data_IF_646565053712
#
_entry.id   IF_646565053712
#
_cell.length_a   1.000
_cell.length_b   1.000
_cell.length_c   1.000
_cell.angle_alpha   90.00
_cell.angle_beta   90.00
_cell.angle_gamma   90.00
#
_symmetry.space_group_name_H-M   'P 1'
#
loop_
_entity.id
_entity.type
_entity.pdbx_description
1 polymer ?
#
# COMPACT_ATOMS: atom_id res chain seq x y z
N UNK A 1 14.80 8.01 -20.51
CA UNK A 1 13.26 6.51 -20.08
C UNK A 1 14.14 5.58 -18.90
N UNK A 2 13.77 6.02 -17.71
CA UNK A 2 14.19 5.11 -16.85
C UNK A 2 12.45 3.60 -17.02
N UNK A 3 13.01 2.76 -17.67
CA UNK A 3 11.85 1.43 -17.48
C UNK A 3 11.30 1.44 -16.17
N UNK A 4 10.24 1.77 -16.28
CA UNK A 4 9.30 1.26 -14.56
C UNK A 4 9.10 -0.52 -15.05
N UNK A 5 10.52 -1.17 -14.86
CA UNK A 5 10.34 -2.18 -14.32
C UNK A 5 9.44 -3.12 -13.87
N UNK A 6 9.51 -2.21 -12.42
CA UNK A 6 8.42 -2.57 -11.50
C UNK A 6 6.84 -2.72 -12.18
N UNK A 7 6.33 -2.13 -12.99
CA UNK A 7 4.87 -1.92 -13.39
C UNK A 7 4.94 -3.15 -14.84
N UNK A 8 5.89 -4.23 -15.13
CA UNK A 8 6.09 -4.69 -16.25
C UNK A 8 6.07 -6.30 -15.54
N UNK A 9 6.46 -6.42 -13.95
CA UNK A 9 6.44 -8.39 -13.53
C UNK A 9 5.77 -8.64 -12.67
N UNK A 10 5.56 -7.23 -11.70
CA UNK A 10 4.55 -7.54 -10.27
C UNK A 10 3.53 -6.37 -10.80
N UNK A 11 2.08 -6.92 -10.33
CA UNK A 11 0.92 -5.73 -10.24
C UNK A 11 1.27 -5.15 -9.20
N UNK A 12 1.69 -4.05 -9.10
CA UNK A 12 1.67 -2.97 -7.39
C UNK A 12 0.78 -2.76 -7.21
N UNK A 13 0.01 -2.09 -8.16
CA UNK A 13 -1.52 -1.51 -7.64
C UNK A 13 -2.84 -2.51 -7.64
N UNK A 14 -2.63 -3.67 -7.29
CA UNK A 14 -2.87 -4.89 -7.04
C UNK A 14 -2.41 -5.21 -5.65
N UNK A 15 -0.80 -4.86 -5.30
CA UNK A 15 -0.39 -4.99 -4.19
C UNK A 15 -0.82 -3.81 -2.92
N UNK A 16 -0.95 -2.54 -3.90
CA UNK A 16 -1.15 -1.44 -2.87
C UNK A 16 -2.68 -1.44 -1.93
N UNK A 17 -3.73 -1.67 -3.75
CA UNK A 17 -5.57 -2.45 -2.76
C UNK A 17 -5.03 -3.65 -1.62
N UNK A 18 -3.93 -4.82 -1.58
CA UNK A 18 -3.94 -5.54 -0.83
C UNK A 18 -3.43 -5.13 0.48
N UNK A 19 -2.68 -4.07 0.44
CA UNK A 19 -2.09 -3.45 1.01
C UNK A 19 -3.04 -2.71 2.38
N UNK A 20 -3.63 -2.07 1.68
CA UNK A 20 -5.08 -0.79 2.14
C UNK A 20 -5.65 -1.79 2.62
N UNK A 21 -6.45 -3.47 2.43
CA UNK A 21 -6.87 -4.18 3.37
C UNK A 21 -6.67 -4.44 4.86
N UNK A 22 -5.13 -4.68 4.47
CA UNK A 22 -4.45 -4.79 6.00
C UNK A 22 -4.45 -3.61 6.77
N UNK A 23 -4.08 -2.30 6.12
CA UNK A 23 -4.74 -0.96 7.00
C UNK A 23 -5.84 -0.87 7.48
N UNK A 24 -6.95 -1.45 7.11
CA UNK A 24 -8.33 -1.46 6.94
C UNK A 24 -8.62 -2.12 8.46
N UNK A 25 -8.06 -3.57 8.07
CA UNK A 25 -8.38 -4.03 9.25
C UNK A 25 -7.59 -4.06 10.39
N UNK A 26 -6.24 -3.01 10.46
CA UNK A 26 -5.53 -2.65 11.62
C UNK A 26 -5.79 -1.81 12.04
N UNK A 27 -6.25 -1.11 11.45
CA UNK A 27 -6.08 0.46 11.87
C UNK A 27 -7.77 1.45 12.35
N UNK A 28 -8.60 0.75 11.34
CA UNK A 28 -9.77 1.14 10.59
C UNK A 28 -10.54 -0.12 11.08
N UNK A 29 -12.06 0.29 12.00
CA UNK A 29 -13.34 -0.97 12.21
C UNK A 29 -14.48 -0.35 11.46
N UNK A 30 -15.42 -0.84 11.47
CA UNK A 30 -17.25 -0.38 10.96
C UNK A 30 -17.42 0.59 9.72
N UNK A 31 -16.25 0.97 8.30
CA UNK A 31 -15.86 1.74 7.74
C UNK A 31 -17.07 1.08 6.30
N UNK A 32 -17.92 1.93 6.33
CA UNK A 32 -18.76 1.88 4.85
C UNK A 32 -18.05 1.82 3.85
N UNK A 33 -18.51 1.31 2.60
CA UNK A 33 -18.26 0.67 1.48
C UNK A 33 -17.49 2.13 0.74
N UNK A 34 -18.56 2.88 0.60
CA UNK A 34 -18.77 4.25 0.15
C UNK A 34 -17.22 4.74 0.36
N UNK A 35 -16.82 5.12 2.25
CA UNK A 35 -15.81 5.53 2.70
C UNK A 35 -14.50 4.75 2.04
N UNK A 36 -14.72 3.18 2.28
CA UNK A 36 -13.74 2.63 1.93
C UNK A 36 -13.09 2.72 0.55
N UNK A 37 -14.05 2.59 -0.60
CA UNK A 37 -13.67 3.12 -1.60
C UNK A 37 -12.64 4.27 -1.86
N UNK A 38 -13.09 5.61 -1.16
CA UNK A 38 -13.07 6.72 -1.19
C UNK A 38 -11.47 6.98 -0.62
N UNK A 39 -11.43 6.31 0.26
CA UNK A 39 -10.03 5.85 1.21
C UNK A 39 -8.87 5.23 0.22
N UNK A 40 -9.62 4.14 -0.44
CA UNK A 40 -8.47 3.29 -1.34
C UNK A 40 -8.14 4.51 -2.00
N UNK A 41 -8.88 4.99 -3.16
CA UNK A 41 -8.41 5.94 -3.55
C UNK A 41 -7.43 7.06 -3.80
N UNK A 42 -7.58 7.44 -2.22
CA UNK A 42 -6.71 8.09 -1.66
C UNK A 42 -4.82 7.65 -1.54
N UNK A 43 -5.83 6.71 -0.72
CA UNK A 43 -4.13 5.55 -0.43
C UNK A 43 -3.30 5.10 -1.90
N UNK A 44 -3.87 5.42 -2.62
CA UNK A 44 -3.29 5.00 -4.48
C UNK A 44 -2.41 6.54 -4.89
N UNK A 45 -3.27 7.53 -4.58
CA UNK A 45 -3.01 8.91 -4.96
C UNK A 45 -1.99 9.15 -4.13
N UNK A 46 -1.68 8.90 -2.92
CA UNK A 46 -0.34 8.85 -2.05
C UNK A 46 0.61 8.01 -2.26
N UNK A 47 0.24 7.02 -2.10
CA UNK A 47 1.22 5.65 -2.46
C UNK A 47 2.43 6.21 -3.96
N UNK A 48 1.15 6.62 -5.09
CA UNK A 48 1.84 7.02 -6.36
C UNK A 48 2.75 7.99 -5.99
N UNK A 49 2.14 9.50 -5.23
CA UNK A 49 3.05 10.67 -4.95
C UNK A 49 4.42 10.37 -4.77
N UNK A 50 4.66 9.49 -3.69
CA UNK A 50 5.56 9.06 -2.79
C UNK A 50 6.50 8.10 -3.41
N UNK A 51 6.66 7.71 -5.02
CA UNK A 51 6.79 6.83 -5.69
C UNK A 51 8.69 6.99 -5.43
N UNK A 52 9.18 5.74 -5.39
CA UNK A 52 10.63 6.21 -5.28
C UNK A 52 11.17 7.03 -4.17
N UNK A 53 10.29 7.45 -2.60
CA UNK A 53 10.15 7.71 -1.66
C UNK A 53 10.70 6.54 -0.63
N UNK A 54 11.67 6.87 -0.27
CA UNK A 54 12.74 5.38 0.84
C UNK A 54 11.33 5.31 2.34
N UNK A 55 10.96 6.73 2.62
CA UNK A 55 10.12 7.03 3.80
C UNK A 55 8.35 6.50 3.64
N UNK A 56 8.09 5.89 3.68
CA UNK A 56 7.08 4.87 3.24
C UNK A 56 5.76 5.40 4.52
N UNK A 57 6.31 5.73 5.63
CA UNK A 57 5.39 6.43 6.80
C UNK A 57 4.41 7.62 6.14
N UNK A 58 4.87 8.00 5.46
CA UNK A 58 4.15 9.40 4.76
C UNK A 58 3.28 9.19 4.39
N UNK A 59 2.96 7.54 3.21
CA UNK A 59 1.47 7.45 2.98
C UNK A 59 0.72 7.16 3.87
N UNK A 60 1.18 7.02 4.84
CA UNK A 60 -0.22 5.94 5.89
C UNK A 60 -0.48 6.84 7.10
N UNK A 61 0.89 8.43 7.17
CA UNK A 61 0.51 9.50 7.82
C UNK A 61 -0.57 10.29 7.09
N UNK A 62 -0.21 10.71 5.59
CA UNK A 62 -1.40 11.24 4.71
C UNK A 62 -2.67 10.41 5.06
N UNK A 63 -3.07 9.39 4.93
CA UNK A 63 -3.89 8.17 4.68
C UNK A 63 -4.52 8.66 6.54
N UNK A 64 -3.87 8.67 7.42
CA UNK A 64 -4.19 8.85 9.24
C UNK A 64 -4.94 10.40 9.14
N UNK A 65 -4.25 11.43 8.65
CA UNK A 65 -4.58 12.84 8.64
C UNK A 65 -5.68 12.91 7.98
N UNK A 66 -6.20 12.68 6.62
CA UNK A 66 -7.48 12.37 5.98
C UNK A 66 -8.18 11.98 6.55
N UNK A 67 -8.39 10.46 6.57
CA UNK A 67 -9.23 9.36 7.49
C UNK A 67 -8.78 9.29 8.55
N UNK A 68 -9.09 9.83 10.19
CA UNK A 68 -9.16 9.53 11.37
C UNK A 68 -9.12 8.30 11.82
N UNK A 69 -7.96 7.24 12.28
CA UNK A 69 -8.00 5.62 11.87
C UNK A 69 -9.03 5.58 13.94
N UNK A 70 -9.47 4.40 14.31
CA UNK A 70 -9.74 4.10 15.44
C UNK A 70 -8.47 3.78 16.20
N UNK A 71 -7.57 3.10 15.92
CA UNK A 71 -5.81 3.10 16.27
C UNK A 71 -5.48 3.24 15.28
N UNK A 72 -4.39 4.33 15.61
CA UNK A 72 -3.30 4.79 14.91
C UNK A 72 -1.65 4.21 15.32
N UNK A 73 -1.20 3.58 13.98
CA UNK A 73 0.07 2.91 14.03
C UNK A 73 0.83 4.11 14.59
N UNK A 74 1.60 4.12 15.70
CA UNK A 74 2.89 5.14 16.00
C UNK A 74 4.08 5.09 14.86
N UNK A 75 4.51 6.26 14.64
CA UNK A 75 5.71 6.49 13.26
C UNK A 75 6.45 5.67 13.27
N UNK A 76 7.14 5.30 14.12
CA UNK A 76 8.25 4.29 13.87
C UNK A 76 7.79 2.94 13.68
N UNK A 77 6.72 2.63 13.70
CA UNK A 77 6.20 1.47 13.51
C UNK A 77 5.63 1.32 11.87
N UNK A 78 5.04 2.48 11.80
CA UNK A 78 4.72 2.46 10.13
C UNK A 78 5.36 1.96 8.93
N UNK A 79 6.45 2.55 9.34
CA UNK A 79 7.54 1.57 8.14
C UNK A 79 7.91 0.14 8.13
N UNK A 80 7.70 -0.17 9.64
CA UNK A 80 8.48 -1.54 10.13
C UNK A 80 7.28 -2.21 9.43
N UNK A 81 6.08 -2.12 9.69
CA UNK A 81 4.65 -1.82 9.12
C UNK A 81 4.78 -2.34 7.53
N UNK A 82 4.73 -1.33 6.84
CA UNK A 82 4.81 -1.05 5.02
C UNK A 82 5.79 -2.44 5.09
N UNK A 83 7.59 -2.48 5.71
CA UNK A 83 8.10 -3.44 4.98
C UNK A 83 7.61 -4.89 5.04
N UNK A 84 7.08 -5.35 6.50
CA UNK A 84 7.23 -6.27 6.56
C UNK A 84 5.49 -6.72 5.75
N UNK A 85 4.40 -6.16 5.51
CA UNK A 85 3.15 -6.76 4.82
C UNK A 85 3.32 -6.39 3.10
N UNK A 86 4.11 -5.11 2.70
CA UNK A 86 4.07 -4.72 1.41
C UNK A 86 4.34 -5.63 0.56
N UNK A 87 6.16 -6.54 0.65
CA UNK A 87 6.44 -7.59 -0.61
C UNK A 87 5.27 -8.53 -0.46
N UNK A 88 4.20 -8.91 0.49
CA UNK A 88 3.76 -10.60 0.52
C UNK A 88 2.52 -9.79 -0.27
N UNK A 89 2.25 -8.27 -0.57
CA UNK A 89 0.81 -8.13 -1.12
C UNK A 89 0.68 -8.34 -2.67
N UNK A 90 2.50 -8.47 -3.58
CA UNK A 90 2.27 -9.25 -4.49
C UNK A 90 2.23 -10.59 -4.85
N UNK A 91 1.30 -10.43 -5.54
CA UNK A 91 0.74 -11.96 -6.37
C UNK A 91 1.84 -12.27 -7.30
N UNK A 92 2.87 -13.35 -6.91
CA UNK A 92 3.54 -13.84 -8.24
C UNK A 92 2.74 -14.97 -9.06
N UNK A 93 3.20 -14.16 -10.19
CA UNK A 93 2.36 -14.50 -11.55
C UNK A 93 3.54 -16.11 -11.96
N UNK A 94 2.92 -17.24 -11.92
CA UNK A 94 3.66 -18.32 -12.68
C UNK A 94 4.78 -17.51 -13.77
N UNK A 95 4.39 -17.02 -14.58
CA UNK A 95 4.99 -16.47 -15.52
C UNK A 95 6.28 -15.47 -15.17
N UNK A 96 6.17 -14.74 -14.26
CA UNK A 96 7.58 -14.19 -13.34
C UNK A 96 8.27 -15.11 -13.47
N UNK A 97 7.78 -16.57 -13.22
CA UNK A 97 9.19 -17.47 -12.78
C UNK A 97 10.07 -17.81 -14.04
N UNK A 98 9.14 -17.85 -15.10
CA UNK A 98 9.80 -18.26 -16.42
C UNK A 98 10.68 -17.66 -16.81
N UNK A 99 10.12 -15.98 -16.49
CA UNK A 99 11.80 -14.92 -17.08
C UNK A 99 13.07 -15.01 -15.98
N UNK A 100 12.91 -15.23 -14.89
CA UNK A 100 14.07 -15.62 -14.07
C UNK A 100 15.23 -17.09 -14.49
N UNK A 101 14.66 -17.92 -15.34
CA UNK A 101 15.38 -19.41 -15.61
C UNK A 101 16.40 -19.35 -16.77
#
# INVERSE_FOLDING_TARGET
>A
MLFDLDDTLLDRDKAVDNLFLLVLEKCYEDVSDTVKNKMLQKFKEYDKREYGISDKSIVLESLFNEFAPKYRLSHNYIQDFWNENFPKCFSIDQNTIHFLN
#
